data_IF_810615018230
#
_entry.id   IF_810615018230
#
_cell.length_a   1.000
_cell.length_b   1.000
_cell.length_c   1.000
_cell.angle_alpha   90.00
_cell.angle_beta   90.00
_cell.angle_gamma   90.00
#
_symmetry.space_group_name_H-M   'P 1'
#
loop_
_entity.id
_entity.type
_entity.pdbx_description
1 polymer ?
#
# COMPACT_ATOMS: atom_id res chain seq x y z
N UNK A 1 4.36 -8.99 -9.42
CA UNK A 1 4.05 -7.49 -8.78
C UNK A 1 4.81 -6.30 -9.82
N UNK A 2 3.64 -6.09 -11.34
CA UNK A 2 4.09 -5.63 -12.33
C UNK A 2 3.17 -4.09 -12.34
N UNK A 3 2.47 -3.73 -11.52
CA UNK A 3 2.22 -3.12 -11.53
C UNK A 3 1.95 -1.75 -10.60
N UNK A 4 1.73 -0.36 -10.75
CA UNK A 4 1.84 1.09 -10.25
C UNK A 4 3.30 1.48 -10.40
N UNK A 5 3.13 2.52 -10.47
CA UNK A 5 4.54 3.43 -10.45
C UNK A 5 5.77 3.25 -9.53
N UNK A 6 5.84 2.28 -8.64
CA UNK A 6 7.17 1.88 -8.27
C UNK A 6 7.64 0.88 -8.95
N UNK A 7 7.15 0.24 -10.23
CA UNK A 7 7.97 -0.79 -10.80
C UNK A 7 8.76 0.02 -11.61
N UNK A 8 8.87 1.19 -12.17
CA UNK A 8 9.72 1.99 -12.53
C UNK A 8 10.68 2.27 -11.94
N UNK A 9 10.65 2.46 -10.79
CA UNK A 9 11.95 2.82 -9.56
C UNK A 9 12.81 1.03 -9.53
N UNK A 10 11.67 0.08 -9.23
CA UNK A 10 12.21 -1.09 -9.53
C UNK A 10 13.53 -1.44 -11.14
N UNK A 11 12.56 -1.28 -11.90
CA UNK A 11 13.27 -1.28 -13.27
C UNK A 11 14.60 -0.54 -13.35
N UNK A 12 14.65 0.48 -12.83
CA UNK A 12 15.80 1.69 -12.75
C UNK A 12 16.91 0.91 -11.80
N UNK A 13 16.68 -0.57 -10.70
CA UNK A 13 17.34 -0.74 -10.48
C UNK A 13 17.37 0.19 -9.03
N UNK A 14 16.95 1.24 -8.30
CA UNK A 14 16.86 2.48 -7.11
C UNK A 14 16.26 1.54 -6.34
N UNK A 15 15.53 0.74 -6.34
CA UNK A 15 14.75 -0.17 -5.32
C UNK A 15 14.91 -1.90 -5.95
N UNK A 16 14.57 -2.51 -5.09
CA UNK A 16 14.13 -3.94 -5.24
C UNK A 16 12.44 -3.93 -4.83
N UNK A 17 12.06 -5.51 -4.82
CA UNK A 17 11.03 -5.85 -4.21
C UNK A 17 10.60 -5.93 -2.62
N UNK A 18 11.53 -6.01 -2.07
CA UNK A 18 11.98 -6.38 -0.56
C UNK A 18 11.87 -4.47 0.38
N UNK A 19 12.02 -3.89 -0.61
CA UNK A 19 11.90 -2.43 -0.20
C UNK A 19 10.00 -1.82 0.05
N UNK A 20 9.60 -2.64 -0.53
CA UNK A 20 8.26 -2.35 -0.51
C UNK A 20 7.28 -2.98 0.32
N UNK A 21 6.84 -2.54 1.05
CA UNK A 21 5.86 -3.29 2.40
C UNK A 21 4.23 -2.72 1.53
N UNK A 22 3.40 -3.81 1.74
CA UNK A 22 1.80 -3.80 1.12
C UNK A 22 0.79 -3.09 2.67
N UNK A 23 0.37 -2.37 2.24
CA UNK A 23 -0.45 -1.81 3.19
C UNK A 23 -1.32 -2.27 3.77
N UNK A 24 -1.83 -3.64 3.45
CA UNK A 24 -2.51 -4.18 4.52
C UNK A 24 -1.70 -5.06 5.33
N UNK A 25 -0.35 -5.27 5.58
CA UNK A 25 0.63 -6.18 6.36
C UNK A 25 1.08 -5.21 7.17
N UNK A 26 0.82 -3.77 6.67
CA UNK A 26 0.94 -2.78 7.77
C UNK A 26 0.04 -2.39 8.66
N UNK A 27 -1.25 -2.26 7.92
CA UNK A 27 -2.39 -2.13 8.79
C UNK A 27 -3.23 -3.40 9.70
N UNK A 28 -2.03 -4.67 9.25
CA UNK A 28 -2.35 -5.94 10.14
C UNK A 28 -1.30 -6.13 11.66
N UNK A 29 -0.52 -5.07 11.19
CA UNK A 29 0.75 -5.00 12.13
C UNK A 29 1.87 -6.34 11.64
N UNK A 30 1.60 -6.67 10.71
CA UNK A 30 2.65 -8.13 10.19
C UNK A 30 4.32 -7.61 9.51
N UNK A 31 3.92 -6.19 9.67
CA UNK A 31 5.03 -5.59 9.00
C UNK A 31 5.13 -4.14 9.62
N UNK A 32 6.38 -3.34 9.59
CA UNK A 32 5.78 -2.24 10.22
C UNK A 32 6.04 -0.98 9.23
N UNK A 33 5.59 -0.35 9.61
CA UNK A 33 5.23 1.04 8.40
C UNK A 33 6.57 2.16 9.22
N UNK A 34 5.76 3.48 8.99
CA UNK A 34 6.86 4.44 9.75
C UNK A 34 7.21 4.08 11.25
N UNK A 35 8.57 4.37 11.61
CA UNK A 35 9.04 4.18 12.96
C UNK A 35 9.68 5.45 13.54
N UNK A 36 10.03 6.03 12.45
CA UNK A 36 10.78 7.60 12.95
C UNK A 36 10.46 9.06 12.42
N UNK A 37 10.34 9.83 13.32
CA UNK A 37 9.31 11.47 11.67
C UNK A 37 10.86 11.85 11.39
N UNK A 38 12.02 11.56 11.22
CA UNK A 38 12.79 11.56 9.70
C UNK A 38 12.08 11.15 8.65
N UNK A 39 12.05 10.17 8.93
CA UNK A 39 11.55 9.35 7.33
C UNK A 39 10.13 9.61 6.70
N UNK A 40 10.73 9.72 5.40
CA UNK A 40 9.48 10.32 4.26
C UNK A 40 8.84 8.63 3.87
N UNK A 41 8.00 8.71 4.14
CA UNK A 41 6.91 7.75 3.67
C UNK A 41 6.35 8.18 2.35
N UNK A 42 6.44 7.19 0.82
CA UNK A 42 5.38 7.13 -0.30
C UNK A 42 4.40 5.76 -0.40
N UNK A 43 3.27 6.62 -0.79
CA UNK A 43 2.42 5.08 -1.07
C UNK A 43 2.04 5.29 -2.57
N UNK A 44 2.44 4.56 -2.89
CA UNK A 44 1.52 4.06 -4.31
C UNK A 44 0.42 2.92 -4.11
N UNK A 45 -0.58 3.92 -4.15
CA UNK A 45 -2.14 3.16 -4.27
C UNK A 45 -2.82 3.01 -5.58
N UNK A 46 -2.55 2.16 -6.76
CA UNK A 46 -2.95 2.05 -7.97
C UNK A 46 -4.64 1.72 -7.69
N UNK A 47 -5.42 1.49 -5.90
CA UNK A 47 -6.51 1.25 -6.31
C UNK A 47 -6.87 0.22 -6.40
N UNK A 48 -7.69 -0.33 -5.52
CA UNK A 48 -8.10 -2.15 -5.57
C UNK A 48 -9.87 -2.13 -5.47
N UNK A 49 -10.66 -2.91 -6.44
CA UNK A 49 -11.94 -3.15 -6.29
C UNK A 49 -12.36 -3.42 -5.40
N UNK A 50 -11.90 -4.56 -4.28
CA UNK A 50 -12.04 -4.57 -2.75
C UNK A 50 -12.43 -3.47 -2.28
N UNK A 51 -11.40 -2.35 -2.19
CA UNK A 51 -11.66 -1.06 -1.45
C UNK A 51 -12.65 -0.56 -1.25
N UNK A 52 -12.86 -0.06 -2.53
CA UNK A 52 -14.36 0.31 -2.84
C UNK A 52 -15.96 -0.48 -2.15
N UNK A 53 -15.77 -1.77 -2.39
CA UNK A 53 -16.74 -2.74 -2.23
C UNK A 53 -16.75 -2.55 -0.90
N UNK A 54 -16.04 -2.67 0.08
CA UNK A 54 -15.69 -2.56 1.26
C UNK A 54 -16.44 -1.31 1.78
N UNK A 55 -16.25 -0.47 1.26
CA UNK A 55 -16.75 0.76 1.50
C UNK A 55 -18.61 1.09 1.22
N UNK A 56 -18.47 0.27 0.50
CA UNK A 56 -20.53 0.50 -0.05
C UNK A 56 -20.90 -0.29 0.87
N UNK A 57 -20.30 -1.66 0.88
CA UNK A 57 -21.02 -2.41 2.43
C UNK A 57 -20.90 -2.07 3.81
N UNK A 58 -20.68 -1.18 4.39
CA UNK A 58 -20.15 -0.32 5.14
C UNK A 58 -21.25 0.38 5.56
N UNK A 59 -21.41 1.47 4.18
CA UNK A 59 -22.37 2.05 4.46
C UNK A 59 -23.78 2.00 3.90
N UNK A 60 -23.96 0.88 3.53
CA UNK A 60 -25.13 -0.60 3.08
C UNK A 60 -25.57 -0.96 5.09
N UNK A 61 -24.91 -1.40 5.20
CA UNK A 61 -24.95 -1.86 6.59
C UNK A 61 -25.75 -0.57 8.26
N UNK A 62 -24.86 0.52 7.69
CA UNK A 62 -25.35 1.43 8.28
C UNK A 62 -26.29 2.52 8.65
N UNK A 63 -27.40 1.85 6.95
CA UNK A 63 -29.09 2.15 7.41
C UNK A 63 -29.67 1.12 8.39
#
# INVERSE_FOLDING_TARGET
RQYGECVHAINAGVISLDDIAELGAVVSGSTDGRTSDDQITIADLTGVAVQDIQIAKMIARAR
#
